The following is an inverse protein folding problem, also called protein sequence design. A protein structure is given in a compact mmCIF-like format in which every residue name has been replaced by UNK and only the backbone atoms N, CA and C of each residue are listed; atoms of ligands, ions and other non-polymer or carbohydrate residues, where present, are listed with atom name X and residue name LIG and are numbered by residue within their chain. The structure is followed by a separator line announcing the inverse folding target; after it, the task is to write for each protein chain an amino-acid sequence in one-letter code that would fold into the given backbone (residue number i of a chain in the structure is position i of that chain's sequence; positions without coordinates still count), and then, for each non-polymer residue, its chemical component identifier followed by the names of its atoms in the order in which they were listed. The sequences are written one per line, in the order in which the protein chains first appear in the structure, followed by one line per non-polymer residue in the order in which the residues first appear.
data_IF_296282972971
#
_entry.id   IF_296282972971
#
_cell.length_a   1.000
_cell.length_b   1.000
_cell.length_c   1.000
_cell.angle_alpha   90.00
_cell.angle_beta   90.00
_cell.angle_gamma   90.00
#
_symmetry.space_group_name_H-M   'P 1'
#
loop_
_entity.id
_entity.type
_entity.pdbx_description
1 polymer ?
#
# COMPACT_ATOMS: atom_id res chain seq x y z
N UNK A 1 31.68 31.41 5.37
CA UNK A 1 33.10 31.43 5.32
C UNK A 1 33.54 30.67 6.06
N UNK A 2 34.31 29.60 7.05
CA UNK A 2 35.74 29.38 6.09
C UNK A 2 35.86 28.07 5.69
N UNK A 3 36.97 28.17 4.49
CA UNK A 3 38.31 27.16 4.64
C UNK A 3 38.04 25.66 3.86
N UNK A 4 38.56 25.53 2.66
CA UNK A 4 38.98 24.23 2.11
C UNK A 4 39.78 23.51 3.13
N UNK A 5 39.74 22.04 2.96
CA UNK A 5 40.68 21.28 3.00
C UNK A 5 41.06 20.22 1.81
N UNK A 6 42.70 20.49 1.55
CA UNK A 6 43.30 19.93 0.51
C UNK A 6 43.29 18.62 0.18
N UNK A 7 43.02 18.26 -0.77
CA UNK A 7 43.20 16.53 -0.90
C UNK A 7 44.96 15.87 -1.91
N UNK A 8 45.48 16.13 -0.63
CA UNK A 8 47.04 15.30 -1.70
C UNK A 8 47.57 14.73 -0.58
N UNK A 9 47.24 13.61 -0.05
CA UNK A 9 47.93 12.44 0.42
C UNK A 9 46.96 11.34 0.88
N UNK A 10 46.66 10.27 -0.72
CA UNK A 10 46.40 9.12 -0.70
C UNK A 10 46.78 8.49 -2.00
N UNK A 11 48.04 7.77 -2.33
CA UNK A 11 48.28 7.48 -3.50
C UNK A 11 49.02 6.36 -3.43
N UNK A 12 49.64 5.86 -1.89
CA UNK A 12 50.73 4.67 -1.74
C UNK A 12 50.22 3.58 -0.59
N UNK A 13 49.01 2.92 -0.24
CA UNK A 13 48.53 2.29 0.24
C UNK A 13 48.05 1.48 -0.41
N UNK A 14 47.55 1.79 -1.66
CA UNK A 14 46.49 0.46 -2.11
C UNK A 14 47.05 -0.67 -3.31
N UNK A 15 47.77 -1.04 -2.99
CA UNK A 15 49.08 -1.51 -4.05
C UNK A 15 49.07 -2.88 -3.37
N UNK A 16 48.88 -3.32 -2.15
CA UNK A 16 49.15 -4.31 -1.19
C UNK A 16 47.47 -5.03 -1.34
N UNK A 17 46.45 -4.24 -1.41
CA UNK A 17 45.40 -4.80 -0.94
C UNK A 17 44.67 -5.32 -2.62
N UNK A 18 44.58 -4.73 -3.28
CA UNK A 18 44.08 -5.34 -4.88
C UNK A 18 45.02 -6.96 -5.08
N UNK A 19 46.48 -6.63 -4.77
CA UNK A 19 46.89 -8.67 -5.22
C UNK A 19 46.50 -9.38 -4.03
N UNK A 20 45.63 -9.43 -2.92
CA UNK A 20 45.10 -10.27 -2.19
C UNK A 20 43.94 -10.51 -2.27
N UNK A 21 42.95 -9.74 -3.15
CA UNK A 21 41.91 -9.85 -3.71
C UNK A 21 42.23 -10.71 -4.88
N UNK A 22 42.86 -10.60 -5.64
CA UNK A 22 42.39 -11.79 -6.98
C UNK A 22 43.16 -12.95 -6.44
N UNK A 23 44.44 -13.28 -5.60
CA UNK A 23 43.91 -14.70 -5.35
C UNK A 23 43.10 -15.42 -4.84
N UNK A 24 42.33 -15.01 -4.03
CA UNK A 24 40.86 -15.59 -3.37
C UNK A 24 39.92 -15.69 -4.32
N UNK A 25 40.00 -15.17 -6.08
CA UNK A 25 38.74 -15.13 -6.43
C UNK A 25 39.21 -16.30 -7.95
N UNK A 26 40.71 -16.68 -7.76
CA UNK A 26 40.74 -18.11 -8.50
C UNK A 26 40.81 -19.12 -7.40
N UNK A 27 40.96 -19.38 -6.63
CA UNK A 27 40.99 -20.59 -6.20
C UNK A 27 38.95 -21.05 -5.76
N UNK A 28 38.11 -20.06 -5.94
CA UNK A 28 36.87 -20.26 -5.83
C UNK A 28 36.57 -20.40 -7.26
N UNK A 29 37.15 -19.96 -8.46
CA UNK A 29 36.45 -20.11 -9.80
C UNK A 29 37.07 -22.05 -10.31
N UNK A 30 37.83 -22.13 -10.24
CA UNK A 30 38.92 -23.30 -9.77
C UNK A 30 37.83 -24.69 -9.55
N UNK A 31 37.38 -24.56 -7.84
CA UNK A 31 36.41 -25.71 -7.12
C UNK A 31 35.46 -25.75 -7.86
N UNK A 32 34.63 -24.76 -8.66
CA UNK A 32 32.88 -24.98 -8.90
C UNK A 32 33.43 -25.83 -10.40
N UNK A 33 34.65 -25.89 -11.07
CA UNK A 33 34.32 -26.57 -11.96
C UNK A 33 34.49 -28.43 -12.14
N UNK A 34 34.86 -28.71 -11.22
CA UNK A 34 34.74 -30.07 -10.57
C UNK A 34 33.90 -30.51 -10.06
N UNK A 35 32.75 -30.16 -9.32
CA UNK A 35 31.36 -30.67 -9.06
C UNK A 35 30.07 -30.37 -10.06
N UNK A 36 30.28 -30.91 -11.35
CA UNK A 36 29.11 -31.37 -12.10
C UNK A 36 28.20 -32.35 -11.38
N UNK A 37 27.07 -31.66 -10.46
CA UNK A 37 26.30 -33.35 -10.56
C UNK A 37 25.89 -33.89 -11.96
N UNK A 38 26.08 -35.23 -11.73
CA UNK A 38 25.53 -36.14 -13.33
C UNK A 38 24.08 -35.93 -13.11
N UNK A 39 23.63 -35.39 -14.41
CA UNK A 39 22.57 -35.53 -15.07
C UNK A 39 21.76 -36.81 -15.05
N UNK A 40 20.85 -37.09 -13.92
CA UNK A 40 19.71 -38.21 -12.98
C UNK A 40 19.06 -37.56 -14.39
N UNK A 41 18.26 -38.74 -14.93
CA UNK A 41 17.44 -38.26 -16.03
C UNK A 41 16.04 -38.30 -15.49
N UNK A 42 15.10 -37.04 -15.70
CA UNK A 42 14.11 -36.97 -15.19
C UNK A 42 12.81 -37.86 -15.88
N UNK A 43 12.21 -38.38 -14.90
CA UNK A 43 10.74 -39.46 -15.35
C UNK A 43 9.75 -38.74 -16.19
N UNK A 44 9.70 -39.19 -17.32
CA UNK A 44 8.56 -38.91 -18.25
C UNK A 44 7.04 -38.83 -17.64
N UNK A 45 7.04 -37.75 -17.12
CA UNK A 45 5.85 -37.66 -16.90
C UNK A 45 4.56 -38.02 -17.68
N UNK A 46 3.73 -38.90 -18.14
CA UNK A 46 2.88 -39.56 -18.74
C UNK A 46 1.80 -38.85 -17.97
N UNK A 47 1.08 -38.29 -18.81
CA UNK A 47 -0.33 -37.37 -18.68
C UNK A 47 -0.95 -37.87 -17.81
N UNK A 48 -1.32 -37.24 -16.73
CA UNK A 48 -2.92 -37.72 -15.74
C UNK A 48 -3.68 -36.89 -17.19
N UNK A 49 -5.04 -37.63 -16.58
CA UNK A 49 -6.25 -37.59 -16.76
C UNK A 49 -6.59 -36.13 -16.79
N UNK A 50 -7.63 -35.08 -18.14
CA UNK A 50 -7.98 -33.94 -18.32
C UNK A 50 -8.67 -33.68 -16.93
N UNK A 51 -8.48 -32.66 -16.19
CA UNK A 51 -9.46 -32.54 -15.53
C UNK A 51 -10.49 -31.52 -16.26
N UNK A 52 -11.72 -32.15 -15.71
CA UNK A 52 -12.96 -31.55 -15.97
C UNK A 52 -13.10 -30.21 -15.10
N UNK A 53 -13.68 -29.57 -16.20
CA UNK A 53 -13.55 -27.84 -15.38
C UNK A 53 -15.00 -28.47 -14.57
N UNK A 54 -14.19 -27.95 -13.36
CA UNK A 54 -15.23 -28.01 -12.03
C UNK A 54 -16.44 -26.91 -12.37
N UNK A 55 -17.91 -27.52 -12.93
CA UNK A 55 -18.60 -26.48 -12.81
C UNK A 55 -18.90 -25.66 -11.59
N UNK A 56 -18.55 -24.07 -12.20
CA UNK A 56 -18.32 -23.26 -11.50
C UNK A 56 -19.88 -23.05 -11.23
N UNK A 57 -20.54 -23.32 -9.82
CA UNK A 57 -21.62 -23.10 -9.15
C UNK A 57 -22.54 -21.91 -9.61
N UNK A 58 -23.67 -21.49 -10.02
CA UNK A 58 -24.12 -20.26 -10.27
C UNK A 58 -23.78 -19.35 -9.30
N UNK A 59 -23.25 -17.69 -9.67
CA UNK A 59 -23.03 -16.84 -8.77
C UNK A 59 -24.29 -16.88 -7.04
N UNK A 60 -25.81 -17.01 -7.52
CA UNK A 60 -26.86 -16.90 -6.87
C UNK A 60 -26.54 -18.21 -6.04
N UNK A 61 -25.88 -19.22 -6.25
CA UNK A 61 -26.28 -20.10 -4.86
C UNK A 61 -25.00 -20.45 -3.90
N UNK A 62 -24.05 -19.52 -4.45
CA UNK A 62 -23.15 -19.50 -3.17
C UNK A 62 -23.72 -17.60 -2.44
N UNK A 63 -24.05 -17.18 -2.83
CA UNK A 63 -24.75 -15.98 -2.25
C UNK A 63 -26.06 -16.68 -1.16
N UNK A 64 -26.66 -17.60 -1.29
CA UNK A 64 -27.40 -18.25 -0.44
C UNK A 64 -26.73 -19.10 0.30
N UNK A 65 -25.44 -19.86 0.80
CA UNK A 65 -24.94 -20.62 1.82
C UNK A 65 -23.98 -19.59 2.36
N UNK A 66 -23.77 -18.25 1.78
CA UNK A 66 -23.01 -17.33 2.72
C UNK A 66 -23.99 -16.59 3.68
N UNK A 67 -24.34 -16.86 5.00
CA UNK A 67 -25.16 -16.27 5.70
C UNK A 67 -24.69 -14.94 6.62
N UNK A 68 -23.27 -14.21 5.75
CA UNK A 68 -22.85 -13.57 6.18
C UNK A 68 -23.49 -11.80 6.02
N UNK A 69 -23.87 -10.88 6.43
CA UNK A 69 -24.54 -9.47 6.36
C UNK A 69 -23.15 -8.44 5.97
N UNK A 70 -22.96 -8.10 4.81
CA UNK A 70 -21.71 -7.41 4.40
C UNK A 70 -21.96 -5.93 5.16
N UNK A 71 -23.28 -5.57 5.56
CA UNK A 71 -22.98 -4.38 6.20
C UNK A 71 -22.56 -4.70 7.58
N UNK A 72 -22.16 -5.47 8.27
CA UNK A 72 -22.32 -5.56 9.63
C UNK A 72 -20.63 -6.77 9.84
N UNK A 73 -20.26 -7.32 8.57
CA UNK A 73 -18.79 -7.91 8.84
C UNK A 73 -18.73 -7.95 7.23
N UNK A 74 -17.83 -6.75 6.67
CA UNK A 74 -17.31 -7.25 5.30
C UNK A 74 -16.40 -7.97 5.26
N UNK A 75 -15.44 -7.69 6.42
CA UNK A 75 -13.99 -8.55 5.74
C UNK A 75 -14.43 -10.18 5.59
N UNK A 76 -15.38 -10.77 6.75
CA UNK A 76 -15.11 -12.43 6.22
C UNK A 76 -16.56 -12.42 5.05
N UNK A 77 -17.10 -11.37 4.66
CA UNK A 77 -17.76 -11.77 3.99
C UNK A 77 -17.14 -11.66 2.58
N UNK A 78 -15.98 -10.39 2.28
CA UNK A 78 -15.28 -10.45 1.05
C UNK A 78 -14.52 -11.12 1.03
N UNK A 79 -14.31 -12.02 1.98
CA UNK A 79 -12.44 -12.89 2.03
C UNK A 79 -13.07 -13.98 2.06
N UNK A 80 -14.59 -14.62 2.05
CA UNK A 80 -14.96 -15.84 2.12
C UNK A 80 -15.54 -15.86 0.49
N UNK A 81 -15.77 -14.76 -0.11
CA UNK A 81 -16.46 -14.57 -1.34
C UNK A 81 -15.52 -15.07 -2.54
N UNK A 82 -15.74 -16.19 -3.45
CA UNK A 82 -14.88 -16.68 -4.48
C UNK A 82 -14.82 -15.59 -5.36
N UNK A 83 -15.93 -14.76 -6.06
CA UNK A 83 -15.70 -13.40 -6.85
C UNK A 83 -16.48 -12.24 -6.80
N UNK A 84 -15.90 -11.20 -7.00
CA UNK A 84 -17.55 -10.08 -7.16
C UNK A 84 -17.18 -9.33 -8.17
N UNK A 85 -18.39 -9.51 -9.25
CA UNK A 85 -18.55 -8.66 -10.80
C UNK A 85 -18.32 -7.41 -10.55
N UNK A 86 -17.15 -7.26 -10.82
CA UNK A 86 -16.48 -5.28 -10.32
C UNK A 86 -16.72 -5.20 -11.77
N UNK A 87 -17.94 -4.31 -12.55
CA UNK A 87 -17.40 -4.06 -14.00
C UNK A 87 -16.21 -3.39 -14.60
N UNK A 88 -15.58 -3.09 -13.31
CA UNK A 88 -13.92 -2.01 -13.74
C UNK A 88 -12.90 -3.18 -13.91
N UNK A 89 -13.19 -4.56 -13.58
CA UNK A 89 -12.01 -5.56 -13.72
C UNK A 89 -11.80 -6.28 -12.27
N UNK A 90 -11.17 -7.48 -12.11
CA UNK A 90 -11.10 -8.20 -11.14
C UNK A 90 -9.79 -7.92 -10.26
N UNK A 91 -9.95 -8.69 -9.07
CA UNK A 91 -8.51 -8.40 -8.34
C UNK A 91 -8.18 -9.82 -7.83
N UNK A 92 -6.51 -9.77 -8.41
CA UNK A 92 -6.66 -11.49 -8.01
C UNK A 92 -5.67 -11.84 -6.91
N UNK A 93 -5.41 -12.69 -6.41
CA UNK A 93 -4.18 -13.26 -5.64
C UNK A 93 -2.82 -12.48 -5.96
N UNK A 94 -2.00 -11.87 -5.04
CA UNK A 94 -0.69 -11.59 -5.47
C UNK A 94 0.04 -12.33 -6.03
N UNK A 95 0.09 -13.67 -5.44
CA UNK A 95 1.37 -14.55 -5.96
C UNK A 95 1.02 -15.21 -7.65
N UNK A 96 -0.80 -14.39 -8.03
CA UNK A 96 -0.92 -15.22 -9.40
C UNK A 96 -0.31 -13.88 -10.44
N UNK A 97 0.04 -12.43 -9.76
CA UNK A 97 0.09 -11.24 -10.44
C UNK A 97 2.34 -11.57 -10.33
N UNK A 98 2.62 -12.53 -9.59
CA UNK A 98 4.39 -12.26 -9.33
C UNK A 98 4.58 -13.06 -10.02
N UNK A 99 4.11 -14.27 -10.46
CA UNK A 99 4.05 -15.84 -11.47
C UNK A 99 4.28 -15.16 -12.65
N UNK A 100 2.80 -14.33 -12.77
CA UNK A 100 2.62 -14.00 -14.19
C UNK A 100 3.95 -13.20 -14.47
N UNK A 101 4.56 -11.85 -14.07
CA UNK A 101 5.40 -11.23 -14.18
C UNK A 101 7.10 -12.10 -14.23
N UNK A 102 7.19 -13.05 -13.62
CA UNK A 102 7.89 -13.96 -13.23
C UNK A 102 8.12 -14.67 -14.97
N UNK A 103 7.39 -15.61 -15.10
CA UNK A 103 7.04 -16.30 -16.54
C UNK A 103 7.50 -15.27 -17.63
N UNK A 104 6.91 -13.81 -17.54
CA UNK A 104 7.51 -13.21 -18.62
C UNK A 104 9.12 -12.65 -18.49
N UNK A 105 9.63 -12.45 -17.53
CA UNK A 105 11.00 -12.44 -17.21
C UNK A 105 11.66 -13.86 -17.57
N UNK A 106 11.20 -15.39 -17.21
CA UNK A 106 11.85 -16.68 -17.86
C UNK A 106 11.91 -16.34 -19.16
N UNK A 107 10.74 -16.07 -19.84
CA UNK A 107 10.74 -16.25 -21.15
C UNK A 107 11.56 -15.19 -21.22
N UNK A 108 11.82 -13.89 -21.46
CA UNK A 108 12.87 -13.54 -21.89
C UNK A 108 14.00 -13.73 -22.06
N UNK A 109 14.69 -14.17 -20.99
CA UNK A 109 16.23 -14.63 -20.59
C UNK A 109 16.09 -15.67 -22.00
N UNK A 110 15.35 -16.76 -21.69
CA UNK A 110 14.99 -18.10 -22.60
C UNK A 110 15.09 -17.90 -24.37
N UNK A 111 14.52 -16.53 -24.28
CA UNK A 111 14.47 -16.51 -25.69
C UNK A 111 15.64 -15.31 -26.00
N UNK A 112 16.33 -14.88 -25.31
CA UNK A 112 17.47 -13.51 -25.47
C UNK A 112 18.38 -13.98 -25.10
N UNK A 113 19.26 -15.25 -24.85
CA UNK A 113 20.43 -15.52 -24.19
C UNK A 113 21.78 -15.20 -23.98
N UNK A 114 21.48 -14.14 -25.34
CA UNK A 114 22.95 -13.37 -25.73
C UNK A 114 22.51 -11.73 -24.72
N UNK A 115 21.83 -11.76 -24.25
CA UNK A 115 21.27 -9.70 -23.16
C UNK A 115 21.84 -9.78 -22.49
N UNK A 116 22.61 -8.69 -21.59
CA UNK A 116 23.11 -8.37 -20.77
C UNK A 116 21.86 -7.93 -19.92
N UNK A 117 22.02 -8.96 -18.47
CA UNK A 117 20.90 -8.04 -17.26
C UNK A 117 20.18 -6.80 -17.77
N UNK A 118 20.83 -5.53 -17.96
CA UNK A 118 19.75 -4.32 -17.67
C UNK A 118 19.12 -3.91 -19.16
N UNK A 119 19.48 -5.22 -20.03
CA UNK A 119 18.92 -5.29 -21.51
C UNK A 119 17.74 -6.39 -21.05
N UNK A 120 17.83 -7.08 -20.24
CA UNK A 120 16.33 -8.49 -20.16
C UNK A 120 15.67 -7.36 -19.14
N UNK A 121 16.22 -6.63 -18.45
CA UNK A 121 15.37 -5.71 -17.66
C UNK A 121 14.81 -4.46 -18.44
N UNK A 122 14.97 -3.84 -19.10
CA UNK A 122 14.43 -2.99 -20.16
C UNK A 122 13.37 -3.52 -20.74
N UNK A 123 13.51 -4.93 -21.28
CA UNK A 123 12.81 -5.60 -21.84
C UNK A 123 11.31 -6.11 -20.75
N UNK A 124 11.43 -6.37 -20.38
CA UNK A 124 10.45 -6.78 -18.54
C UNK A 124 10.04 -5.45 -18.57
N UNK A 125 10.47 -4.30 -18.31
CA UNK A 125 9.57 -3.20 -17.96
C UNK A 125 8.70 -2.98 -19.26
N UNK A 126 9.26 -2.86 -20.38
CA UNK A 126 8.20 -2.71 -21.51
C UNK A 126 7.50 -3.57 -21.74
N UNK A 127 6.87 -5.02 -20.86
CA UNK A 127 6.32 -5.40 -21.71
C UNK A 127 5.14 -5.52 -20.30
N UNK A 128 5.76 -5.07 -18.99
CA UNK A 128 4.75 -4.81 -17.73
C UNK A 128 4.37 -3.25 -17.87
N UNK A 129 5.02 -2.45 -18.06
CA UNK A 129 4.76 -1.21 -18.22
C UNK A 129 3.92 -0.84 -19.45
N UNK A 130 3.32 -1.45 -20.04
CA UNK A 130 2.45 -1.35 -21.47
C UNK A 130 1.74 0.39 -21.32
N UNK A 131 2.16 1.14 -23.04
CA UNK A 131 1.29 2.60 -22.41
C UNK A 131 -0.57 3.01 -22.20
N UNK A 132 -0.64 1.96 -22.20
CA UNK A 132 -2.30 1.80 -21.62
C UNK A 132 -2.41 1.40 -20.16
N UNK A 133 -1.78 0.31 -19.62
CA UNK A 133 -1.67 0.43 -18.51
C UNK A 133 -0.86 1.49 -17.44
N UNK A 134 0.00 2.53 -18.10
CA UNK A 134 0.50 3.52 -17.70
C UNK A 134 -0.49 4.55 -17.68
N UNK A 135 -0.95 4.96 -18.28
CA UNK A 135 -2.05 5.72 -18.63
C UNK A 135 -3.27 5.70 -18.17
N UNK A 136 -3.58 4.05 -17.66
CA UNK A 136 -4.57 3.40 -16.45
C UNK A 136 -4.25 3.95 -15.58
N UNK A 137 -3.16 4.35 -14.69
CA UNK A 137 -2.76 3.90 -13.56
C UNK A 137 -2.69 5.60 -13.62
N UNK A 138 -2.08 6.16 -14.08
CA UNK A 138 -1.97 7.74 -14.46
C UNK A 138 -3.09 8.69 -14.23
N UNK A 139 -4.09 8.61 -14.94
CA UNK A 139 -5.62 8.48 -14.91
C UNK A 139 -6.20 8.11 -13.34
N UNK A 140 -6.05 7.34 -12.97
CA UNK A 140 -6.79 7.23 -11.60
C UNK A 140 -5.66 7.94 -10.66
N UNK A 141 -4.63 8.04 -10.85
CA UNK A 141 -3.57 8.87 -9.65
C UNK A 141 -3.93 9.95 -9.36
N UNK A 142 -4.43 10.69 -10.83
CA UNK A 142 -4.90 11.96 -11.01
C UNK A 142 -5.95 12.78 -10.22
N UNK A 143 -7.01 11.39 -10.41
CA UNK A 143 -8.26 11.22 -10.18
C UNK A 143 -8.51 11.19 -8.37
N UNK A 144 -7.55 10.02 -7.89
CA UNK A 144 -7.09 10.40 -6.81
C UNK A 144 -6.79 11.33 -6.03
N UNK A 145 -6.01 12.21 -6.71
CA UNK A 145 -5.17 13.27 -5.79
C UNK A 145 -6.34 14.48 -6.32
N UNK A 146 -7.29 14.86 -7.32
CA UNK A 146 -8.30 15.82 -7.42
C UNK A 146 -8.96 15.56 -6.22
N UNK A 147 -9.56 14.18 -5.81
CA UNK A 147 -10.66 14.32 -4.95
C UNK A 147 -9.72 14.17 -3.18
N UNK A 148 -8.70 13.63 -3.39
CA UNK A 148 -7.85 14.10 -2.15
C UNK A 148 -8.27 15.66 -1.60
N UNK A 149 -7.85 16.39 -2.78
CA UNK A 149 -7.74 17.69 -2.84
C UNK A 149 -9.11 18.52 -2.37
N UNK A 150 -10.01 17.67 -2.94
CA UNK A 150 -11.55 18.15 -2.96
C UNK A 150 -11.52 17.69 -1.08
N UNK A 151 -11.63 16.98 -0.87
CA UNK A 151 -11.75 16.46 0.55
C UNK A 151 -11.03 17.31 1.65
N UNK A 152 -9.57 17.48 1.21
CA UNK A 152 -9.22 18.59 2.29
C UNK A 152 -9.90 20.19 2.45
N UNK A 153 -10.21 20.47 1.37
CA UNK A 153 -10.46 21.50 0.72
C UNK A 153 -11.94 21.18 1.72
N UNK A 154 -12.98 20.54 1.67
CA UNK A 154 -14.35 20.31 2.13
C UNK A 154 -14.18 20.43 3.67
N UNK A 155 -13.13 20.23 4.34
CA UNK A 155 -13.19 19.85 5.72
C UNK A 155 -13.75 21.73 6.36
N UNK A 156 -14.72 21.62 7.55
CA UNK A 156 -14.47 23.15 8.40
C UNK A 156 -13.79 23.76 8.53
N UNK A 157 -13.62 25.14 8.93
CA UNK A 157 -12.27 25.82 8.98
C UNK A 157 -12.33 25.60 10.69
N UNK A 158 -12.69 25.03 11.43
CA UNK A 158 -13.15 24.39 13.09
C UNK A 158 -12.31 23.07 12.79
N UNK A 159 -12.11 22.58 12.26
CA UNK A 159 -11.50 21.28 11.62
C UNK A 159 -10.27 21.49 11.21
N UNK A 160 -9.77 22.66 9.73
CA UNK A 160 -8.52 22.74 9.39
C UNK A 160 -8.51 23.96 8.52
N UNK A 161 -7.19 24.86 9.78
CA UNK A 161 -7.92 26.24 9.32
C UNK A 161 -7.63 26.83 7.84
N UNK A 162 -7.13 27.72 7.48
CA UNK A 162 -6.82 27.98 5.78
C UNK A 162 -4.86 27.58 5.39
N UNK A 163 -4.66 28.11 6.56
CA UNK A 163 -3.24 27.64 6.51
C UNK A 163 -2.97 25.91 6.39
N UNK A 164 -3.44 25.63 7.33
CA UNK A 164 -3.51 24.29 7.17
C UNK A 164 -3.91 23.53 5.79
N UNK A 165 -5.28 23.83 5.61
CA UNK A 165 -5.44 23.37 3.87
C UNK A 165 -4.26 23.42 2.41
N UNK A 166 -3.85 24.86 3.23
CA UNK A 166 -2.84 25.22 1.79
C UNK A 166 -1.44 24.60 2.38
N UNK A 167 -1.23 24.16 3.03
CA UNK A 167 -0.42 23.14 3.56
C UNK A 167 -0.62 21.71 3.45
N UNK A 168 -1.28 21.08 3.58
CA UNK A 168 -1.56 19.70 3.25
C UNK A 168 -1.78 19.50 1.63
N UNK A 169 -2.46 20.78 0.87
CA UNK A 169 -2.73 20.87 -0.52
C UNK A 169 -1.97 20.63 -1.20
N UNK A 170 -0.42 21.67 -0.86
CA UNK A 170 0.82 21.75 -1.46
C UNK A 170 1.56 20.41 -1.36
N UNK A 171 1.46 20.17 -0.07
CA UNK A 171 2.38 18.47 0.24
C UNK A 171 2.03 17.35 -0.41
N UNK A 172 0.26 17.53 -1.21
CA UNK A 172 -0.34 16.78 -1.90
C UNK A 172 -0.05 16.75 -3.20
N UNK A 173 -0.35 18.13 -3.59
CA UNK A 173 0.52 18.63 -5.09
C UNK A 173 2.00 18.31 -6.06
N UNK A 174 2.58 18.30 -4.39
CA UNK A 174 4.35 17.65 -4.70
C UNK A 174 4.41 16.66 -5.10
N UNK A 175 3.73 15.34 -4.57
CA UNK A 175 3.62 14.18 -5.07
C UNK A 175 3.72 13.71 -5.86
N UNK A 176 4.79 13.08 -6.82
CA UNK A 176 5.09 13.08 -8.15
C UNK A 176 4.69 11.20 -8.38
N UNK A 177 3.99 10.73 -9.34
CA UNK A 177 3.54 9.01 -9.41
C UNK A 177 4.72 8.75 -10.37
N UNK A 178 5.70 7.86 -10.19
CA UNK A 178 6.77 7.21 -10.73
C UNK A 178 6.71 6.05 -11.73
N UNK A 179 6.54 5.91 -12.98
CA UNK A 179 5.95 5.00 -14.24
C UNK A 179 6.51 4.67 -15.28
N UNK A 180 7.63 4.09 -15.55
CA UNK A 180 8.10 2.94 -14.84
C UNK A 180 9.14 3.27 -13.56
N UNK A 181 9.63 2.92 -13.08
CA UNK A 181 10.59 3.93 -11.86
C UNK A 181 11.82 4.10 -12.26
N UNK A 182 12.71 4.79 -12.28
CA UNK A 182 14.13 4.89 -12.69
C UNK A 182 15.13 3.88 -12.36
N UNK A 183 15.17 3.59 -13.34
CA UNK A 183 16.83 2.28 -13.69
C UNK A 183 17.71 2.62 -11.98
N UNK A 184 18.03 3.55 -11.99
CA UNK A 184 19.02 4.47 -10.39
C UNK A 184 18.39 3.33 -9.39
N UNK A 185 17.01 3.50 -9.27
CA UNK A 185 16.08 2.92 -7.96
C UNK A 185 16.06 1.27 -7.86
N UNK A 186 16.11 0.85 -8.67
CA UNK A 186 16.64 -1.02 -8.94
C UNK A 186 18.10 -1.29 -8.72
N UNK A 187 19.19 -0.25 -8.25
CA UNK A 187 20.32 -0.86 -7.41
C UNK A 187 19.90 -1.18 -6.10
N UNK A 188 19.16 -0.67 -5.58
CA UNK A 188 18.71 -0.67 -3.97
C UNK A 188 17.49 -1.77 -3.84
N UNK A 189 16.65 -1.76 -4.90
CA UNK A 189 15.41 -3.38 -4.54
C UNK A 189 14.91 -3.31 -5.99
N UNK A 190 16.10 -4.43 -6.24
CA UNK A 190 15.89 -5.33 -7.44
C UNK A 190 15.03 -6.16 -8.03
N UNK A 191 13.72 -6.24 -7.09
CA UNK A 191 12.71 -6.84 -7.68
C UNK A 191 11.35 -6.58 -7.28
N UNK A 192 11.61 -4.77 -7.25
CA UNK A 192 10.17 -4.26 -7.44
C UNK A 192 9.50 -4.47 -8.66
N UNK A 193 9.76 -5.30 -10.00
CA UNK A 193 8.90 -5.71 -10.91
C UNK A 193 8.25 -6.69 -10.65
N UNK A 194 9.04 -7.74 -9.81
CA UNK A 194 7.93 -8.77 -9.41
C UNK A 194 7.42 -9.11 -8.30
N UNK A 195 7.25 -7.70 -7.09
CA UNK A 195 5.96 -7.38 -6.47
C UNK A 195 4.93 -6.76 -6.55
N UNK A 196 4.16 -7.56 -5.61
CA UNK A 196 2.74 -6.71 -5.61
C UNK A 196 2.68 -5.22 -5.12
N UNK A 197 3.71 -4.39 -4.23
CA UNK A 197 3.17 -3.45 -3.69
C UNK A 197 2.81 -2.05 -3.96
N UNK A 198 2.60 -1.06 -3.73
CA UNK A 198 2.78 0.30 -3.94
C UNK A 198 3.56 0.95 -2.78
N UNK A 199 4.59 2.22 -2.98
CA UNK A 199 5.37 2.87 -2.02
C UNK A 199 5.16 4.51 -1.84
N UNK A 200 4.37 5.26 -1.22
CA UNK A 200 5.44 6.07 -0.59
C UNK A 200 6.60 6.29 0.24
N UNK A 201 7.25 7.34 -0.68
CA UNK A 201 8.59 7.63 -0.09
C UNK A 201 9.08 8.92 -0.43
N UNK A 202 10.03 9.16 0.31
CA UNK A 202 10.93 10.85 0.41
C UNK A 202 12.01 9.93 0.05
N UNK A 203 12.67 10.81 -0.91
CA UNK A 203 14.03 10.68 -1.63
C UNK A 203 14.99 11.40 -0.87
N UNK A 204 16.12 11.33 -1.20
CA UNK A 204 17.47 11.66 -0.22
C UNK A 204 17.27 13.41 -0.60
N UNK A 205 16.56 13.72 -1.74
CA UNK A 205 16.19 15.27 -2.00
C UNK A 205 15.07 15.75 -1.51
N UNK A 206 14.55 14.93 -0.64
CA UNK A 206 13.18 15.52 -0.02
C UNK A 206 12.11 15.48 -1.45
N UNK A 207 12.03 14.90 -2.03
CA UNK A 207 10.80 14.89 -3.39
C UNK A 207 10.12 13.38 -2.73
N UNK A 208 8.56 13.98 -2.83
CA UNK A 208 8.20 13.42 -2.48
C UNK A 208 7.35 11.91 -3.55
N UNK A 209 7.06 10.91 -3.90
CA UNK A 209 7.12 10.13 -4.71
C UNK A 209 5.93 8.71 -4.38
N UNK A 210 5.04 8.17 -5.35
CA UNK A 210 4.79 7.03 -5.07
C UNK A 210 5.26 5.70 -6.55
N UNK A 211 5.89 5.00 -6.14
CA UNK A 211 5.94 3.76 -7.35
C UNK A 211 5.73 2.60 -7.34
N UNK A 212 5.40 2.20 -8.41
CA UNK A 212 4.52 0.54 -7.95
C UNK A 212 5.06 -0.43 -8.30
N UNK A 213 4.82 -1.34 -7.83
CA UNK A 213 5.18 -2.92 -8.58
C UNK A 213 4.75 -3.16 -9.26
N UNK A 214 5.51 -3.90 -10.28
CA UNK A 214 4.95 -4.64 -11.40
C UNK A 214 4.20 -5.72 -11.67
N UNK A 215 4.02 -6.42 -10.82
CA UNK A 215 3.01 -7.57 -10.53
C UNK A 215 1.67 -6.99 -10.09
N UNK A 216 1.85 -5.75 -9.26
CA UNK A 216 0.52 -5.25 -9.29
C UNK A 216 -0.67 -5.09 -10.42
N UNK A 217 -0.08 -4.47 -11.07
CA UNK A 217 -0.55 -4.36 -12.97
C UNK A 217 -1.30 -5.62 -13.49
N UNK A 218 -0.33 -6.81 -12.71
CA UNK A 218 -1.39 -8.26 -13.15
C UNK A 218 -2.02 -8.44 -12.37
N UNK A 219 -2.28 -8.06 -11.11
CA UNK A 219 -2.94 -8.38 -10.02
C UNK A 219 -4.20 -7.83 -10.00
N UNK A 220 -4.07 -6.48 -10.09
CA UNK A 220 -5.68 -5.54 -10.15
C UNK A 220 -5.80 -4.59 -11.13
N UNK A 221 -7.06 -5.48 -11.71
CA UNK A 221 -7.56 -4.79 -13.09
C UNK A 221 -8.86 -4.15 -12.73
N UNK A 222 -9.18 -4.40 -11.23
CA UNK A 222 -10.17 -3.07 -10.72
C UNK A 222 -9.45 -1.92 -10.40
N UNK A 223 -10.34 -0.68 -11.09
CA UNK A 223 -10.18 0.18 -10.91
C UNK A 223 -10.54 0.87 -9.81
N UNK A 224 -11.38 0.75 -8.73
CA UNK A 224 -11.53 0.90 -7.63
C UNK A 224 -10.81 0.98 -6.58
N UNK A 225 -10.30 -0.48 -6.79
CA UNK A 225 -9.22 -1.36 -6.05
C UNK A 225 -8.01 -0.56 -5.77
N UNK A 226 -7.22 -0.53 -7.32
CA UNK A 226 -6.27 0.47 -7.79
C UNK A 226 -6.25 2.07 -7.09
N UNK A 227 -7.32 2.64 -7.49
CA UNK A 227 -7.58 4.07 -7.05
C UNK A 227 -7.46 4.18 -5.12
N UNK A 228 -8.52 3.29 -4.95
CA UNK A 228 -8.31 3.30 -2.49
C UNK A 228 -6.27 2.29 -2.64
N UNK A 229 -5.65 1.61 -3.47
CA UNK A 229 -4.54 1.70 -2.93
C UNK A 229 -3.37 2.68 -3.96
N UNK A 230 -3.85 3.50 -4.42
CA UNK A 230 -3.14 4.65 -4.76
C UNK A 230 -3.44 6.13 -3.99
N UNK A 231 -4.65 6.07 -3.52
CA UNK A 231 -4.91 6.64 -2.42
C UNK A 231 -4.77 7.33 -1.45
N UNK A 232 -4.77 5.43 -0.71
CA UNK A 232 -3.92 5.45 0.89
C UNK A 232 -2.45 6.25 0.71
N UNK A 233 -1.58 5.39 -0.26
CA UNK A 233 -0.48 5.80 -0.80
C UNK A 233 -0.05 7.74 -0.79
N UNK A 234 -1.15 8.15 -1.40
CA UNK A 234 -0.79 9.17 -1.51
C UNK A 234 -1.69 10.22 -0.03
N UNK A 235 -2.28 9.35 0.77
CA UNK A 235 -2.82 10.13 2.30
C UNK A 235 -1.43 9.90 3.15
N UNK A 236 -0.31 9.09 2.81
CA UNK A 236 0.97 9.37 3.67
C UNK A 236 1.51 10.53 3.50
N UNK A 237 1.28 11.43 2.63
CA UNK A 237 1.65 12.54 2.19
C UNK A 237 1.18 13.69 3.27
N UNK A 238 0.44 13.57 3.95
CA UNK A 238 -0.50 14.39 4.80
C UNK A 238 -0.81 13.69 6.02
N UNK A 239 0.04 12.61 6.35
CA UNK A 239 -0.56 11.81 7.66
C UNK A 239 0.31 12.21 8.98
N UNK A 240 -0.10 12.11 9.71
CA UNK A 240 0.12 12.94 11.25
C UNK A 240 2.13 12.66 11.02
N UNK A 241 2.23 11.47 10.99
CA UNK A 241 3.64 11.00 11.37
C UNK A 241 4.66 11.60 10.47
N UNK A 242 4.18 11.68 9.02
CA UNK A 242 4.81 12.17 7.94
C UNK A 242 4.82 14.25 8.38
N UNK A 243 3.57 14.63 8.82
CA UNK A 243 4.01 16.06 8.89
C UNK A 243 5.18 16.23 10.07
N UNK A 244 4.62 15.10 10.86
CA UNK A 244 5.58 15.67 12.51
C UNK A 244 7.25 15.27 12.01
N UNK A 245 7.64 14.46 11.00
CA UNK A 245 8.82 14.86 10.60
C UNK A 245 8.79 16.17 9.55
N UNK A 246 8.69 16.25 9.50
CA UNK A 246 8.68 18.26 8.74
C UNK A 246 8.57 19.26 9.72
N UNK A 247 7.68 18.94 11.49
CA UNK A 247 7.63 19.47 12.34
C UNK A 247 6.55 20.94 12.09
N UNK A 248 5.57 20.07 11.86
CA UNK A 248 3.79 20.91 11.31
C UNK A 248 3.47 19.92 12.15
N UNK A 249 2.53 20.40 12.69
CA UNK A 249 1.32 20.20 14.03
C UNK A 249 -0.04 20.43 13.80
N UNK A 250 -0.88 19.34 13.48
CA UNK A 250 -2.19 20.32 12.98
C UNK A 250 -3.16 19.94 14.27
N UNK A 251 -3.60 20.33 14.92
CA UNK A 251 -4.43 20.47 16.59
C UNK A 251 -5.34 19.59 15.64
N UNK A 252 -5.92 19.30 14.67
CA UNK A 252 -7.63 18.05 14.84
C UNK A 252 -7.20 17.09 14.35
N UNK A 253 -5.89 16.44 14.50
CA UNK A 253 -5.19 15.20 14.03
C UNK A 253 -5.22 14.77 15.45
N UNK A 254 -5.19 15.11 16.47
CA UNK A 254 -5.10 14.25 17.64
C UNK A 254 -6.55 13.57 17.96
N UNK A 255 -7.28 14.35 17.79
CA UNK A 255 -9.12 14.10 17.63
C UNK A 255 -9.48 12.64 16.88
N UNK A 256 -8.60 12.78 15.91
CA UNK A 256 -8.64 11.68 15.03
C UNK A 256 -7.69 10.51 15.48
N UNK A 257 -6.51 10.58 16.12
CA UNK A 257 -6.00 9.63 16.61
C UNK A 257 -6.86 8.84 17.69
N UNK A 258 -7.34 9.75 18.30
CA UNK A 258 -7.97 9.29 19.63
C UNK A 258 -9.21 8.45 19.52
N UNK A 259 -9.83 9.09 18.06
CA UNK A 259 -10.82 8.00 17.52
C UNK A 259 -10.80 6.66 16.90
N UNK A 260 -9.18 6.86 16.45
CA UNK A 260 -9.23 5.46 15.36
C UNK A 260 -8.88 4.44 17.11
N UNK A 261 -8.93 4.71 18.09
CA UNK A 261 -9.05 3.60 19.23
C UNK A 261 -8.06 3.04 19.84
N UNK A 262 -6.64 3.24 19.05
CA UNK A 262 -5.75 3.03 19.72
C UNK A 262 -5.85 2.85 21.69
N UNK A 263 -5.82 1.59 22.19
CA UNK A 263 -5.31 2.07 23.98
C UNK A 263 -4.01 2.86 23.61
N UNK A 264 -3.84 4.02 23.67
CA UNK A 264 -2.96 5.02 24.33
C UNK A 264 -1.73 4.75 24.33
N UNK A 265 -1.23 4.81 23.41
CA UNK A 265 0.39 4.96 23.12
C UNK A 265 0.29 6.45 22.87
N UNK A 266 0.73 7.11 23.33
CA UNK A 266 1.38 8.65 23.10
C UNK A 266 1.47 9.14 21.25
N UNK A 267 1.34 10.25 20.98
CA UNK A 267 1.38 10.20 19.67
C UNK A 267 2.78 10.20 18.75
N UNK A 268 3.83 10.53 19.48
CA UNK A 268 5.21 9.95 19.44
C UNK A 268 5.58 8.49 19.53
N UNK A 269 4.47 7.67 20.27
CA UNK A 269 4.76 6.32 20.26
C UNK A 269 4.26 5.11 18.79
N UNK A 270 2.77 6.37 18.25
CA UNK A 270 1.99 5.97 17.45
C UNK A 270 3.08 6.10 16.10
N UNK A 271 4.02 6.96 16.29
CA UNK A 271 4.71 7.19 15.18
C UNK A 271 5.89 6.53 14.96
N UNK A 272 6.34 5.75 15.60
CA UNK A 272 6.95 4.48 15.74
C UNK A 272 7.11 3.86 14.65
N UNK A 273 8.31 2.87 13.98
CA UNK A 273 8.10 1.67 13.03
C UNK A 273 7.30 0.85 12.89
N UNK A 274 6.75 0.75 14.15
CA UNK A 274 5.66 -0.39 14.70
C UNK A 274 4.42 0.77 14.88
N UNK A 275 4.15 1.45 14.65
CA UNK A 275 2.97 2.85 15.08
C UNK A 275 1.74 2.60 14.34
N UNK A 276 0.56 2.08 14.23
CA UNK A 276 -0.25 2.04 13.08
C UNK A 276 -1.12 2.90 12.49
N UNK A 277 -0.72 4.53 13.42
CA UNK A 277 -1.54 5.69 13.34
C UNK A 277 -1.78 5.68 11.47
N UNK A 278 -0.15 6.09 10.66
CA UNK A 278 -0.13 6.43 9.85
C UNK A 278 -1.08 5.62 8.98
N UNK A 279 -0.77 4.38 8.84
CA UNK A 279 -1.58 3.86 7.83
C UNK A 279 -2.98 3.57 8.44
N UNK A 280 -3.51 3.56 9.82
CA UNK A 280 -5.32 4.01 9.77
C UNK A 280 -5.29 5.15 9.26
N UNK A 281 -4.60 5.98 9.54
CA UNK A 281 -5.16 6.94 8.54
C UNK A 281 -5.41 7.44 7.42
N UNK A 282 -4.63 6.61 6.54
CA UNK A 282 -4.27 6.46 5.21
C UNK A 282 -5.24 5.73 4.75
N UNK A 283 -5.49 4.72 5.11
CA UNK A 283 -6.79 4.11 5.18
C UNK A 283 -7.92 4.67 4.83
N UNK A 284 -8.05 5.31 6.07
CA UNK A 284 -9.20 6.26 6.35
C UNK A 284 -9.61 7.45 5.77
N UNK A 285 -8.34 8.02 4.93
CA UNK A 285 -8.47 8.68 3.66
C UNK A 285 -8.55 8.34 2.61
N UNK A 286 -8.17 7.25 2.63
CA UNK A 286 -8.32 6.53 1.12
C UNK A 286 -9.90 6.19 0.95
N UNK A 287 -10.27 5.72 1.89
CA UNK A 287 -11.50 5.27 2.03
C UNK A 287 -12.92 6.15 1.78
N UNK A 288 -12.64 8.09 1.90
CA UNK A 288 -13.36 9.16 1.89
C UNK A 288 -13.47 9.12 0.39
N UNK A 289 -12.19 8.80 -0.13
CA UNK A 289 -11.04 9.49 -1.88
C UNK A 289 -12.37 8.28 -2.85
N UNK A 290 -12.13 7.14 -2.11
CA UNK A 290 -12.70 5.62 -3.21
C UNK A 290 -14.33 5.82 -2.87
N UNK A 291 -14.86 6.19 -2.33
CA UNK A 291 -16.23 6.35 -1.71
C UNK A 291 -16.86 7.74 -2.55
N UNK A 292 -16.32 9.17 -2.79
CA UNK A 292 -16.54 9.79 -3.74
C UNK A 292 -16.22 9.36 -5.23
N UNK A 293 -15.44 8.37 -5.87
CA UNK A 293 -14.69 7.73 -7.18
C UNK A 293 -16.01 6.52 -7.18
N UNK A 294 -16.47 5.68 -6.16
CA UNK A 294 -17.75 4.80 -6.85
C UNK A 294 -19.16 5.79 -6.71
N UNK A 295 -19.46 6.75 -5.91
CA UNK A 295 -20.73 7.27 -6.17
C UNK A 295 -20.20 7.84 -7.60
N UNK A 296 -19.39 8.75 -8.29
CA UNK A 296 -19.12 9.24 -9.00
C UNK A 296 -19.88 8.25 -10.51
N UNK A 297 -18.83 7.04 -10.25
CA UNK A 297 -19.57 5.83 -11.20
C UNK A 297 -20.72 4.99 -10.76
N UNK A 298 -21.10 5.24 -9.93
CA UNK A 298 -22.54 4.08 -9.66
C UNK A 298 -23.82 4.69 -10.72
N UNK A 299 -23.02 5.96 -11.17
CA UNK A 299 -24.18 6.46 -12.52
C UNK A 299 -25.17 5.65 -13.50
N UNK A 300 -23.59 4.64 -13.65
CA UNK A 300 -23.43 4.22 -14.65
C UNK A 300 -23.43 2.53 -14.60
N UNK A 301 -23.94 2.10 -13.34
CA UNK A 301 -24.33 0.93 -12.95
C UNK A 301 -24.92 0.61 -11.95
N UNK A 302 -25.14 -0.59 -12.22
CA UNK A 302 -26.74 -1.16 -11.13
C UNK A 302 -26.16 -1.53 -9.99
N UNK A 303 -27.02 -0.98 -8.75
CA UNK A 303 -26.61 -1.79 -7.37
C UNK A 303 -26.12 -2.69 -7.21
N UNK A 304 -25.92 -3.89 -7.85
CA UNK A 304 -25.37 -4.80 -7.52
C UNK A 304 -24.08 -5.15 -8.25
N UNK A 305 -23.54 -4.12 -9.33
CA UNK A 305 -22.37 -3.78 -9.77
C UNK A 305 -21.48 -2.83 -8.77
N UNK A 306 -22.30 -1.94 -8.22
CA UNK A 306 -22.15 -1.28 -7.22
C UNK A 306 -21.54 -1.53 -6.05
N UNK A 307 -22.11 -2.85 -5.42
CA UNK A 307 -22.03 -3.76 -4.42
C UNK A 307 -20.42 -4.27 -4.69
N UNK A 308 -20.77 -4.71 -5.88
CA UNK A 308 -19.62 -5.53 -6.20
C UNK A 308 -18.52 -4.95 -6.29
N UNK A 309 -18.33 -3.39 -6.62
CA UNK A 309 -17.12 -2.60 -6.67
C UNK A 309 -16.54 -2.65 -5.31
N UNK A 310 -17.80 -2.25 -4.68
CA UNK A 310 -17.21 -2.25 -3.11
C UNK A 310 -16.68 -3.25 -2.55
N UNK A 311 -16.92 -4.26 -2.64
CA UNK A 311 -16.42 -5.30 -2.79
C UNK A 311 -15.00 -5.88 -2.84
N UNK A 312 -14.71 -5.62 -4.29
CA UNK A 312 -13.34 -6.02 -4.99
C UNK A 312 -12.53 -4.69 -4.82
N UNK A 313 -12.53 -3.37 -3.59
CA UNK A 313 -12.34 -2.47 -3.86
C UNK A 313 -11.14 -2.84 -2.53
N UNK A 314 -11.49 -4.20 -1.52
CA UNK A 314 -10.71 -3.90 -0.17
C UNK A 314 -10.26 -5.41 -0.51
N UNK A 315 -10.66 -6.21 -1.83
CA UNK A 315 -10.19 -7.56 -1.99
C UNK A 315 -9.00 -8.13 -1.95
N UNK A 316 -7.57 -7.57 -2.04
CA UNK A 316 -6.43 -7.31 -2.22
C UNK A 316 -6.11 -7.70 -0.52
N UNK A 317 -6.65 -7.04 0.18
CA UNK A 317 -6.54 -7.40 1.43
C UNK A 317 -6.72 -8.50 2.12
N UNK A 318 -7.51 -9.41 1.90
CA UNK A 318 -7.76 -10.31 1.81
C UNK A 318 -6.76 -11.19 1.16
N UNK A 319 -5.35 -11.45 2.08
CA UNK A 319 -4.46 -11.93 1.70
C UNK A 319 -4.64 -13.43 2.12
N UNK A 320 -3.96 -14.62 1.03
CA UNK A 320 -3.78 -15.86 1.17
C UNK A 320 -3.04 -16.27 2.75
N UNK A 321 -2.49 -15.93 2.93
CA UNK A 321 -1.53 -16.37 4.42
C UNK A 321 -2.28 -15.59 5.36
N UNK A 322 -3.08 -16.08 6.23
CA UNK A 322 -3.55 -16.56 7.22
C UNK A 322 -2.69 -17.04 7.99
N UNK A 323 -1.39 -17.43 7.31
CA UNK A 323 0.02 -17.92 7.57
C UNK A 323 1.10 -16.43 8.96
N UNK A 324 0.66 -15.71 8.29
CA UNK A 324 1.24 -14.05 8.42
C UNK A 324 0.51 -14.27 10.10
N UNK A 325 -0.19 -14.69 10.80
CA UNK A 325 -0.49 -15.12 12.15
C UNK A 325 0.02 -16.36 13.07
N UNK A 326 0.29 -16.93 12.05
CA UNK A 326 1.27 -18.22 13.06
C UNK A 326 2.91 -17.75 13.31
N UNK A 327 3.20 -16.62 12.62
CA UNK A 327 4.44 -15.89 13.10
C UNK A 327 4.55 -14.79 14.28
N UNK A 328 4.66 -15.34 15.11
CA UNK A 328 4.31 -15.00 16.75
C UNK A 328 5.15 -13.36 16.77
N UNK A 329 6.09 -13.47 15.85
CA UNK A 329 7.37 -12.24 15.98
C UNK A 329 6.66 -11.20 14.77
N UNK A 330 5.98 -11.69 14.25
CA UNK A 330 4.80 -10.55 12.81
C UNK A 330 4.21 -9.72 13.59
N UNK A 331 3.74 -9.72 14.66
CA UNK A 331 2.81 -8.93 15.20
C UNK A 331 3.08 -8.23 16.12
N UNK A 332 4.43 -8.01 15.95
CA UNK A 332 5.39 -6.63 16.84
C UNK A 332 6.16 -6.28 15.44
N UNK A 333 5.91 -6.35 14.06
CA UNK A 333 6.71 -5.34 13.24
C UNK A 333 6.08 -5.24 12.62
N UNK A 334 4.53 -5.62 11.93
CA UNK A 334 4.13 -5.08 11.05
C UNK A 334 3.54 -3.70 11.72
N UNK A 335 3.61 -2.39 10.59
CA UNK A 335 3.39 -0.93 10.95
C UNK A 335 1.38 -1.38 10.68
N UNK A 336 1.32 -2.22 9.92
CA UNK A 336 0.10 -2.06 9.52
C UNK A 336 -1.21 -2.90 10.90
N UNK A 337 -2.27 -2.35 10.82
CA UNK A 337 -3.66 -2.67 11.49
C UNK A 337 -3.95 -4.08 10.72
N UNK A 338 -4.48 -4.95 11.28
CA UNK A 338 -5.16 -6.09 11.32
C UNK A 338 -6.52 -5.82 10.08
N UNK A 339 -6.12 -6.69 9.21
CA UNK A 339 -6.89 -6.68 8.00
C UNK A 339 -8.35 -6.27 8.39
N UNK A 340 -8.72 -7.08 9.33
CA UNK A 340 -10.39 -6.85 9.65
C UNK A 340 -10.90 -5.90 10.01
N UNK A 341 -10.03 -5.13 11.00
CA UNK A 341 -9.93 -3.64 11.62
C UNK A 341 -9.91 -2.70 10.14
N UNK A 342 -8.94 -3.09 9.26
CA UNK A 342 -9.07 -1.87 8.06
C UNK A 342 -10.62 -2.20 7.36
N UNK A 343 -11.17 -3.25 6.92
CA UNK A 343 -11.86 -3.07 6.04
C UNK A 343 -13.31 -3.16 6.94
N UNK A 344 -13.53 -3.30 8.26
CA UNK A 344 -14.66 -3.34 9.05
C UNK A 344 -14.84 -2.27 10.01
N UNK A 345 -13.81 -1.44 10.05
CA UNK A 345 -13.75 -0.22 11.01
C UNK A 345 -13.69 0.68 10.59
N UNK A 346 -12.44 0.86 9.67
CA UNK A 346 -12.43 1.89 8.60
C UNK A 346 -13.41 1.59 7.14
N UNK A 347 -13.31 0.91 6.51
CA UNK A 347 -14.01 1.24 4.99
C UNK A 347 -15.58 1.06 5.32
N UNK A 348 -15.69 -0.07 6.05
CA UNK A 348 -16.85 -0.62 5.73
C UNK A 348 -18.10 0.27 7.16
N UNK A 349 -17.67 1.19 7.63
CA UNK A 349 -18.09 2.29 8.73
C UNK A 349 -18.29 3.80 8.35
N UNK A 350 -17.55 3.66 6.76
CA UNK A 350 -18.02 5.03 5.99
C UNK A 350 -19.19 5.18 6.07
N UNK A 351 -19.83 6.09 6.18
CA UNK A 351 -21.52 6.37 5.62
C UNK A 351 -22.05 6.11 4.24
N UNK A 352 -21.03 6.82 3.57
CA UNK A 352 -21.55 6.58 1.95
C UNK A 352 -21.23 5.29 1.23
N UNK A 353 -19.94 4.57 1.62
CA UNK A 353 -19.88 3.16 1.73
C UNK A 353 -21.46 2.93 1.82
N UNK A 354 -21.50 2.96 3.47
CA UNK A 354 -23.11 2.33 3.59
C UNK A 354 -24.05 2.08 2.86
N UNK A 355 -23.96 3.56 2.23
CA UNK A 355 -25.24 3.69 1.66
C UNK A 355 -25.21 3.43 -0.03
N UNK A 356 -24.52 3.39 -0.13
CA UNK A 356 -23.62 2.33 -1.97
C UNK A 356 -24.30 0.96 -1.38
N UNK A 357 -24.05 0.39 -0.37
CA UNK A 357 -24.09 -0.61 -0.48
C UNK A 357 -25.65 -1.16 -0.13
N UNK A 358 -26.47 -0.19 0.09
CA UNK A 358 -27.61 -0.71 0.86
C UNK A 358 -27.82 -0.37 1.93
N UNK A 359 -27.21 -0.76 2.90
CA UNK A 359 -27.13 -0.58 4.57
C UNK A 359 -27.62 0.45 5.24
N UNK A 360 -28.38 0.32 6.42
CA UNK A 360 -29.23 1.19 6.90
C UNK A 360 -28.61 1.77 7.48
N UNK A 361 -28.71 3.47 7.51
CA UNK A 361 -27.81 4.21 8.57
C UNK A 361 -27.86 3.87 10.11
N UNK A 362 -26.86 3.66 10.50
CA UNK A 362 -26.47 3.43 11.75
C UNK A 362 -27.28 4.98 12.91
N UNK A 363 -28.45 4.75 12.30
CA UNK A 363 -29.29 6.17 13.22
C UNK A 363 -29.38 5.91 14.79
N UNK A 364 -28.68 4.74 15.25
CA UNK A 364 -28.70 4.42 16.69
C UNK A 364 -27.25 4.47 17.50
N UNK A 365 -27.05 4.63 18.90
CA UNK A 365 -25.56 4.35 19.17
C UNK A 365 -25.36 3.43 18.52
N UNK A 366 -23.95 3.60 18.46
CA UNK A 366 -23.19 2.04 18.45
C UNK A 366 -23.43 0.98 18.62
N UNK A 367 -23.84 -0.07 17.53
CA UNK A 367 -23.60 -1.24 17.97
C UNK A 367 -22.92 -1.57 19.44
N UNK A 368 -23.57 -1.82 20.11
CA UNK A 368 -22.41 -2.46 21.53
C UNK A 368 -20.96 -3.01 21.32
N UNK A 369 -19.95 -2.09 21.20
CA UNK A 369 -18.56 -2.65 20.42
C UNK A 369 -18.33 -1.73 19.07
N UNK A 370 -18.93 -1.47 18.25
CA UNK A 370 -18.92 -0.97 17.57
C UNK A 370 -18.50 0.81 17.07
N UNK A 371 -17.33 1.46 17.16
CA UNK A 371 -17.23 2.86 17.44
C UNK A 371 -17.80 3.74 15.89
N UNK A 372 -18.58 4.86 16.57
CA UNK A 372 -18.93 5.83 15.09
C UNK A 372 -17.77 5.58 14.51
N UNK A 373 -17.89 5.83 13.38
CA UNK A 373 -17.01 5.85 12.16
C UNK A 373 -16.53 7.59 12.87
N UNK A 374 -15.13 7.78 12.26
CA UNK A 374 -14.01 9.09 12.41
C UNK A 374 -14.41 9.74 11.83
N UNK A 375 -15.03 10.52 11.76
CA UNK A 375 -15.04 12.84 11.42
C UNK A 375 -14.14 13.20 11.95
N UNK A 376 -13.94 13.84 11.37
CA UNK A 376 -13.25 14.88 11.71
C UNK A 376 -13.84 15.94 12.99
N UNK A 377 -13.10 15.92 13.87
CA UNK A 377 -13.69 16.77 15.20
C UNK A 377 -13.79 18.14 14.07
N UNK A 378 -15.07 18.62 14.74
CA UNK A 378 -15.55 19.98 14.40
C UNK A 378 -15.61 20.64 15.89
N UNK A 379 -15.37 20.35 16.76
CA UNK A 379 -14.92 20.82 18.31
C UNK A 379 -13.47 21.08 18.00
N UNK A 380 -13.03 21.67 18.31
CA UNK A 380 -11.33 21.86 19.04
C UNK A 380 -11.51 21.10 20.24
N UNK A 381 -10.94 20.06 20.70
CA UNK A 381 -10.53 19.97 22.52
C UNK A 381 -10.12 21.16 22.65
N UNK A 382 -10.77 21.78 23.80
CA UNK A 382 -10.77 22.43 24.73
C UNK A 382 -9.42 22.38 25.17
N UNK A 383 -8.43 23.49 24.82
CA UNK A 383 -6.81 23.17 25.04
C UNK A 383 -6.69 23.04 26.61
N UNK A 384 -7.55 23.34 27.06
CA UNK A 384 -7.28 23.71 28.89
C UNK A 384 -7.89 22.36 29.58
N UNK A 385 -7.88 21.40 29.10
CA UNK A 385 -7.89 20.12 29.51
C UNK A 385 -7.08 19.82 30.50
N UNK A 386 -6.73 20.07 31.54
CA UNK A 386 -5.56 20.10 32.21
C UNK A 386 -4.39 18.80 32.22
N UNK A 387 -4.37 18.25 31.65
CA UNK A 387 -3.85 16.97 31.74
C UNK A 387 -2.52 16.87 31.18
N UNK A 388 -2.39 17.91 30.20
CA UNK A 388 -1.07 17.81 29.34
C UNK A 388 -0.06 19.15 29.54
N UNK A 389 1.13 18.62 29.96
CA UNK A 389 2.17 19.56 30.76
C UNK A 389 2.23 20.39 31.53
N UNK A 390 2.01 20.41 32.97
CA UNK A 390 2.93 20.99 33.79
C UNK A 390 4.14 21.04 33.54
N UNK A 391 4.74 22.32 32.91
CA UNK A 391 6.09 22.12 32.87
C UNK A 391 7.50 21.09 33.57
N UNK A 392 8.09 20.68 33.70
CA UNK A 392 8.79 20.10 33.97
C UNK A 392 9.80 20.98 34.92
N UNK A 393 9.72 21.15 36.72
CA UNK A 393 10.76 21.93 37.12
C UNK A 393 11.94 21.70 36.95
N UNK A 394 12.81 21.98 35.81
CA UNK A 394 14.19 22.10 35.75
C UNK A 394 14.93 22.58 37.26
N UNK A 395 14.60 21.57 38.06
CA UNK A 395 16.23 22.04 39.18
C UNK A 395 17.12 22.40 38.64
N UNK A 396 17.49 23.63 38.98
CA UNK A 396 19.28 23.77 38.89
C UNK A 396 19.79 23.28 39.67
N UNK A 397 20.73 22.79 38.87
CA UNK A 397 22.29 22.12 39.21
C UNK A 397 22.79 22.93 39.68
N UNK A 398 23.37 22.60 41.19
CA UNK A 398 24.12 23.56 41.76
C UNK A 398 25.52 22.74 42.02
#
# INVERSE_FOLDING_TARGET
MPRFFSARVRRRLLIPIVAALFGGIIVLVLEWTFFRPRSVPLPVVVGGPAHTPMSALAPHELENKIRINPCVDLHSYVCTLVRAEDPTGDVRRDSEGEVEVLRIYENIIRTNRRLSAAKVDELLVRKVYTLERVKRIRDLFAKAKDHLLKFINSQPFQALSAIDKDTLRSRVERVVLELPPPASVYADEPDLFTRNDVYYERTSEGALRIRLGGALLFTVRSQFNLAFTLSHELAHSIDPCELRSDKIDILSYHGLAECFGSPIDTLASECSPHGKLSEVFADWAATHVVAEIISEAAVNFTPSQVRSAIFNTVRDLCREDDDEESDADAGLASSHPNVAYRVNRIFAQHPRIRKLMGCRETAGPALPGVPSYCFWPTNPVNPLSPHINAPRQIKPVN
#
